data_IF_451390175167
#
_entry.id   IF_451390175167
#
_cell.length_a   1.000
_cell.length_b   1.000
_cell.length_c   1.000
_cell.angle_alpha   90.00
_cell.angle_beta   90.00
_cell.angle_gamma   90.00
#
_symmetry.space_group_name_H-M   'P 1'
#
loop_
_entity.id
_entity.type
_entity.pdbx_description
1 polymer ?
#
# COMPACT_ATOMS: atom_id res chain seq x y z
N UNK A 1 -24.39 -15.89 -29.66
CA UNK A 1 -24.91 -15.41 -30.87
C UNK A 1 -23.70 -14.50 -31.41
N UNK A 2 -24.01 -14.64 -32.99
CA UNK A 2 -23.31 -13.51 -33.95
C UNK A 2 -24.08 -12.47 -33.73
N UNK A 3 -23.21 -11.12 -33.16
CA UNK A 3 -24.16 -9.66 -33.69
C UNK A 3 -24.33 -9.16 -35.18
N UNK A 4 -22.88 -9.63 -36.05
CA UNK A 4 -23.33 -9.28 -37.73
C UNK A 4 -24.65 -9.17 -38.00
N UNK A 5 -24.85 -10.95 -38.03
CA UNK A 5 -25.75 -11.38 -38.39
C UNK A 5 -27.26 -11.54 -38.07
N UNK A 6 -26.80 -11.08 -36.31
CA UNK A 6 -28.57 -11.39 -35.50
C UNK A 6 -28.77 -13.11 -35.34
N UNK A 7 -27.65 -13.71 -35.48
CA UNK A 7 -28.14 -15.26 -35.51
C UNK A 7 -27.28 -16.15 -34.74
N UNK A 8 -27.99 -17.29 -33.85
CA UNK A 8 -27.16 -18.09 -33.19
C UNK A 8 -26.46 -19.02 -34.16
N UNK A 9 -25.18 -18.78 -34.03
CA UNK A 9 -23.94 -19.74 -34.48
C UNK A 9 -24.04 -21.44 -33.78
N UNK A 10 -23.57 -22.58 -34.32
CA UNK A 10 -23.35 -23.92 -33.69
C UNK A 10 -23.11 -23.70 -32.08
N UNK A 11 -23.48 -24.08 -31.12
CA UNK A 11 -23.22 -24.17 -29.83
C UNK A 11 -22.10 -25.25 -29.66
N UNK A 12 -21.21 -24.43 -29.13
CA UNK A 12 -19.92 -25.28 -28.37
C UNK A 12 -20.35 -26.23 -27.34
N UNK A 13 -20.13 -27.23 -27.28
CA UNK A 13 -20.01 -28.22 -26.13
C UNK A 13 -19.04 -28.65 -25.98
N UNK A 14 -19.29 -29.26 -24.08
CA UNK A 14 -18.41 -29.82 -23.71
C UNK A 14 -18.61 -31.25 -23.53
N UNK A 15 -17.92 -32.43 -24.12
CA UNK A 15 -18.02 -34.22 -23.47
C UNK A 15 -18.29 -34.21 -22.54
N UNK A 16 -17.64 -33.41 -21.48
CA UNK A 16 -17.96 -33.71 -20.05
C UNK A 16 -18.95 -33.22 -19.63
N UNK A 17 -19.73 -32.46 -20.18
CA UNK A 17 -21.01 -31.82 -19.32
C UNK A 17 -22.36 -32.28 -20.14
N UNK A 18 -22.54 -33.03 -21.26
CA UNK A 18 -23.38 -33.09 -22.33
C UNK A 18 -24.11 -34.48 -21.53
N UNK A 19 -23.48 -35.01 -20.20
CA UNK A 19 -24.71 -36.00 -19.71
C UNK A 19 -24.87 -35.39 -18.40
N UNK A 20 -24.23 -34.34 -17.78
CA UNK A 20 -24.54 -33.51 -16.28
C UNK A 20 -25.31 -32.66 -16.34
N UNK A 21 -25.54 -32.77 -14.78
CA UNK A 21 -26.75 -31.59 -14.21
C UNK A 21 -25.77 -30.46 -14.12
N UNK A 22 -24.39 -30.74 -14.42
CA UNK A 22 -23.27 -29.46 -14.18
C UNK A 22 -23.53 -28.38 -15.27
N UNK A 23 -23.02 -27.42 -15.28
CA UNK A 23 -23.38 -25.73 -16.21
C UNK A 23 -21.63 -25.54 -16.35
N UNK A 24 -21.62 -24.47 -17.03
CA UNK A 24 -20.26 -23.05 -16.93
C UNK A 24 -20.54 -22.32 -16.06
N UNK A 25 -19.93 -21.69 -15.22
CA UNK A 25 -19.88 -20.87 -14.19
C UNK A 25 -19.45 -19.10 -14.53
N UNK A 26 -18.35 -19.60 -15.53
CA UNK A 26 -18.13 -18.58 -15.92
C UNK A 26 -16.54 -18.77 -17.39
N UNK A 27 -16.74 -17.85 -17.96
CA UNK A 27 -16.15 -17.73 -19.44
C UNK A 27 -15.46 -16.52 -19.56
N UNK A 28 -14.25 -16.89 -20.02
CA UNK A 28 -13.34 -15.72 -20.51
C UNK A 28 -12.77 -16.20 -22.28
N UNK A 29 -12.52 -15.10 -22.41
CA UNK A 29 -12.38 -15.22 -23.93
C UNK A 29 -10.98 -14.89 -24.60
N UNK A 30 -9.71 -14.99 -24.74
CA UNK A 30 -8.36 -14.69 -25.16
C UNK A 30 -7.72 -14.30 -26.30
N UNK A 31 -7.73 -13.33 -26.53
CA UNK A 31 -7.80 -12.46 -28.02
C UNK A 31 -6.39 -13.06 -28.99
N UNK A 32 -5.83 -13.14 -28.41
CA UNK A 32 -3.87 -13.23 -29.03
C UNK A 32 -3.91 -14.53 -29.81
N UNK A 33 -4.66 -15.91 -28.75
CA UNK A 33 -4.83 -16.90 -29.78
C UNK A 33 -6.03 -17.34 -30.17
N UNK A 34 -6.86 -16.45 -29.55
CA UNK A 34 -8.44 -16.59 -30.24
C UNK A 34 -9.77 -17.85 -29.63
N UNK A 35 -8.69 -18.27 -28.41
CA UNK A 35 -9.59 -19.68 -27.25
C UNK A 35 -10.42 -19.17 -26.51
N UNK A 36 -11.92 -19.69 -26.69
CA UNK A 36 -12.64 -19.40 -25.51
C UNK A 36 -12.44 -20.18 -24.55
N UNK A 37 -12.39 -19.66 -23.23
CA UNK A 37 -12.61 -20.81 -21.98
C UNK A 37 -13.80 -20.68 -21.54
N UNK A 38 -14.39 -21.81 -21.05
CA UNK A 38 -15.20 -22.37 -20.49
C UNK A 38 -15.00 -23.08 -18.77
N UNK A 39 -14.81 -22.13 -17.56
CA UNK A 39 -15.06 -22.77 -16.39
C UNK A 39 -16.31 -23.35 -15.99
N UNK A 40 -16.33 -24.78 -15.19
CA UNK A 40 -17.67 -25.41 -14.84
C UNK A 40 -17.56 -25.69 -13.36
N UNK A 41 -18.64 -26.07 -13.43
CA UNK A 41 -19.26 -26.66 -11.89
C UNK A 41 -18.62 -27.60 -11.11
N UNK A 42 -18.35 -28.93 -12.53
CA UNK A 42 -17.31 -30.32 -11.95
C UNK A 42 -15.61 -30.39 -11.72
N UNK A 43 -15.44 -28.60 -12.08
CA UNK A 43 -14.11 -28.39 -11.70
C UNK A 43 -13.17 -28.57 -12.57
N UNK A 44 -13.49 -28.24 -13.95
CA UNK A 44 -13.11 -28.47 -15.19
C UNK A 44 -12.91 -27.36 -15.69
N UNK A 45 -11.94 -26.95 -16.65
CA UNK A 45 -11.58 -25.79 -17.63
C UNK A 45 -11.72 -26.43 -18.77
N UNK A 46 -12.60 -25.95 -19.65
CA UNK A 46 -12.55 -26.60 -20.89
C UNK A 46 -12.21 -25.39 -21.64
N UNK A 47 -11.81 -25.57 -23.21
CA UNK A 47 -11.11 -24.12 -24.07
C UNK A 47 -11.63 -24.50 -25.54
N UNK A 48 -12.29 -23.84 -26.58
CA UNK A 48 -12.22 -23.63 -27.71
C UNK A 48 -11.39 -22.76 -28.47
N UNK A 49 -11.37 -22.87 -30.07
CA UNK A 49 -10.77 -22.78 -30.93
C UNK A 49 -12.37 -22.18 -31.16
N UNK A 50 -12.29 -20.47 -31.13
CA UNK A 50 -13.52 -19.71 -31.62
C UNK A 50 -13.34 -19.68 -33.30
N UNK A 51 -12.32 -19.59 -34.09
CA UNK A 51 -12.18 -20.13 -35.75
C UNK A 51 -12.38 -21.64 -36.27
N UNK A 52 -12.20 -22.72 -35.73
CA UNK A 52 -12.97 -23.94 -36.20
C UNK A 52 -13.55 -24.36 -35.19
N UNK A 53 -14.31 -23.59 -34.29
CA UNK A 53 -15.33 -24.43 -32.93
C UNK A 53 -14.65 -25.97 -32.27
N UNK A 54 -13.72 -26.15 -32.65
CA UNK A 54 -13.40 -27.25 -31.67
C UNK A 54 -12.46 -27.34 -30.75
N UNK A 55 -12.86 -28.55 -30.03
CA UNK A 55 -12.45 -28.28 -28.12
C UNK A 55 -10.84 -28.51 -28.64
N UNK A 56 -9.98 -27.56 -27.78
CA UNK A 56 -8.91 -27.34 -27.50
C UNK A 56 -7.84 -27.87 -26.46
N UNK A 57 -8.48 -27.22 -25.38
CA UNK A 57 -7.77 -27.26 -24.23
C UNK A 57 -8.89 -28.03 -23.01
N UNK A 58 -8.18 -28.69 -22.04
CA UNK A 58 -8.87 -29.42 -21.05
C UNK A 58 -7.94 -29.12 -20.12
N UNK A 59 -8.49 -28.47 -19.10
CA UNK A 59 -7.95 -28.87 -17.31
C UNK A 59 -8.89 -29.33 -16.71
N UNK A 60 -8.18 -30.00 -15.63
CA UNK A 60 -9.07 -31.06 -14.36
C UNK A 60 -8.55 -30.36 -13.23
N UNK A 61 -9.41 -29.03 -12.74
CA UNK A 61 -8.53 -28.32 -11.71
C UNK A 61 -8.81 -29.26 -10.36
N UNK A 62 -10.22 -30.15 -10.18
CA UNK A 62 -10.50 -31.00 -9.50
C UNK A 62 -9.17 -32.12 -8.92
N UNK A 63 -9.06 -32.88 -10.09
CA UNK A 63 -7.95 -34.06 -10.36
C UNK A 63 -6.59 -33.70 -9.62
N UNK A 64 -6.07 -32.40 -10.72
CA UNK A 64 -4.16 -31.87 -10.65
C UNK A 64 -4.15 -31.13 -9.91
N UNK A 65 -4.99 -30.50 -9.01
CA UNK A 65 -4.79 -29.38 -8.14
C UNK A 65 -4.89 -29.31 -6.62
N UNK A 66 -3.30 -29.29 -6.33
CA UNK A 66 -3.34 -30.17 -4.51
C UNK A 66 -4.00 -29.33 -3.87
N UNK A 67 -4.98 -30.38 -2.81
CA UNK A 67 -6.07 -29.75 -1.82
C UNK A 67 -5.27 -29.43 -0.78
N UNK A 68 -5.26 -28.11 -0.09
CA UNK A 68 -4.64 -28.08 1.16
C UNK A 68 -5.04 -28.82 2.26
N UNK A 69 -3.55 -29.04 2.76
CA UNK A 69 -4.01 -30.02 3.75
C UNK A 69 -5.12 -30.61 4.88
N UNK A 70 -5.76 -29.72 5.47
CA UNK A 70 -7.03 -29.92 5.69
C UNK A 70 -8.52 -30.35 5.03
N UNK A 71 -8.06 -30.11 3.77
CA UNK A 71 -9.65 -30.89 3.00
C UNK A 71 -8.92 -32.16 2.21
N UNK A 72 -8.16 -32.62 2.30
CA UNK A 72 -7.45 -33.94 1.74
C UNK A 72 -8.16 -35.23 1.93
N UNK A 73 -9.05 -34.91 3.29
CA UNK A 73 -9.91 -36.01 3.85
C UNK A 73 -11.55 -36.02 3.94
N UNK A 74 -11.77 -34.64 3.05
CA UNK A 74 -13.42 -34.31 2.61
C UNK A 74 -13.50 -34.18 1.72
N UNK A 75 -14.94 -34.14 1.38
CA UNK A 75 -16.00 -33.36 -0.14
C UNK A 75 -15.76 -32.43 -0.82
N UNK A 76 -14.48 -32.58 -1.57
CA UNK A 76 -13.98 -30.67 -1.90
C UNK A 76 -15.01 -30.21 -3.29
N UNK A 77 -15.37 -29.23 -2.76
CA UNK A 77 -16.27 -28.38 -3.89
C UNK A 77 -15.19 -28.04 -4.59
N UNK A 78 -14.79 -28.89 -5.34
CA UNK A 78 -13.63 -28.18 -6.68
C UNK A 78 -14.64 -27.45 -7.80
N UNK A 79 -15.52 -26.69 -7.70
CA UNK A 79 -16.44 -26.18 -8.66
C UNK A 79 -15.44 -24.95 -8.70
N UNK A 80 -15.27 -24.65 -9.96
CA UNK A 80 -14.66 -23.33 -10.38
C UNK A 80 -15.66 -22.10 -10.46
N UNK A 81 -15.59 -21.55 -9.63
CA UNK A 81 -16.39 -20.22 -9.76
C UNK A 81 -16.11 -19.05 -9.93
N UNK A 82 -14.69 -18.70 -10.60
CA UNK A 82 -14.49 -17.52 -11.51
C UNK A 82 -13.09 -17.54 -12.26
N UNK A 83 -12.98 -17.33 -13.39
CA UNK A 83 -11.48 -17.12 -13.82
C UNK A 83 -11.09 -15.52 -14.14
N UNK A 84 -9.64 -15.73 -14.39
CA UNK A 84 -9.26 -14.31 -15.39
C UNK A 84 -8.30 -14.67 -15.60
N UNK A 85 -7.51 -13.65 -16.58
CA UNK A 85 -6.39 -13.86 -17.30
C UNK A 85 -5.12 -12.87 -16.50
N UNK A 86 -4.24 -12.86 -16.85
CA UNK A 86 -3.15 -12.13 -16.43
C UNK A 86 -2.43 -11.67 -17.63
N UNK A 87 -2.21 -12.90 -18.51
CA UNK A 87 -1.38 -12.81 -19.74
C UNK A 87 -1.79 -13.53 -20.51
N UNK A 88 -1.20 -13.81 -21.50
CA UNK A 88 -1.99 -15.20 -22.86
C UNK A 88 -1.68 -16.10 -22.39
N UNK A 89 -0.53 -16.74 -21.37
CA UNK A 89 0.43 -17.74 -21.27
C UNK A 89 -0.76 -18.27 -19.64
N UNK A 90 -0.91 -17.15 -18.75
CA UNK A 90 -1.37 -17.15 -17.12
C UNK A 90 -2.30 -16.82 -17.13
N UNK A 91 -3.21 -17.68 -16.58
CA UNK A 91 -4.65 -17.49 -16.21
C UNK A 91 -5.13 -17.99 -14.06
N UNK A 92 -5.55 -17.35 -13.70
CA UNK A 92 -5.98 -18.22 -12.11
C UNK A 92 -8.02 -18.32 -12.72
N UNK A 93 -7.60 -19.08 -11.73
CA UNK A 93 -8.72 -19.84 -11.66
C UNK A 93 -9.85 -19.75 -10.39
N UNK A 94 -10.12 -19.31 -9.81
CA UNK A 94 -10.96 -19.92 -8.26
C UNK A 94 -11.66 -20.84 -7.85
N UNK A 95 -12.00 -21.36 -6.94
CA UNK A 95 -12.34 -22.77 -6.53
C UNK A 95 -13.99 -21.90 -5.50
N UNK A 96 -14.35 -22.91 -5.36
CA UNK A 96 -15.53 -23.09 -4.11
C UNK A 96 -14.94 -23.13 -2.60
N UNK A 97 -13.54 -24.01 -2.64
CA UNK A 97 -12.94 -24.33 -1.61
C UNK A 97 -12.51 -22.91 -1.01
N UNK A 98 -12.20 -22.00 -1.92
CA UNK A 98 -11.44 -20.63 -1.21
C UNK A 98 -10.37 -20.90 -1.78
N UNK A 99 -9.83 -21.50 -2.47
CA UNK A 99 -8.24 -21.67 -3.20
C UNK A 99 -7.93 -21.30 -4.56
N UNK A 100 -7.43 -20.03 -5.03
CA UNK A 100 -7.13 -19.50 -6.10
C UNK A 100 -5.76 -20.22 -6.59
N UNK A 101 -5.99 -21.01 -8.20
CA UNK A 101 -4.87 -22.01 -8.88
C UNK A 101 -4.82 -21.00 -9.80
N UNK A 102 -3.02 -20.70 -9.94
CA UNK A 102 -2.71 -20.25 -11.21
C UNK A 102 -2.17 -20.97 -11.99
N UNK A 103 -2.08 -21.42 -13.11
CA UNK A 103 -1.63 -22.18 -14.26
C UNK A 103 -1.20 -21.33 -15.66
N UNK A 104 -0.09 -21.81 -16.03
CA UNK A 104 -0.03 -21.93 -17.48
C UNK A 104 -0.80 -22.56 -18.41
N UNK A 105 -1.06 -21.87 -19.57
CA UNK A 105 -1.79 -22.68 -20.67
C UNK A 105 -1.21 -23.75 -20.83
N UNK A 106 0.37 -23.88 -21.30
CA UNK A 106 1.23 -25.41 -21.18
C UNK A 106 1.02 -26.10 -20.36
N UNK A 107 0.61 -25.86 -19.50
CA UNK A 107 1.21 -27.27 -18.20
C UNK A 107 -0.67 -26.78 -17.11
N UNK A 108 -0.73 -27.84 -17.58
CA UNK A 108 -2.20 -28.97 -17.83
C UNK A 108 -2.35 -29.23 -16.20
N UNK A 109 -1.35 -30.23 -16.12
CA UNK A 109 -1.57 -30.99 -14.97
C UNK A 109 -0.89 -30.32 -13.68
N UNK A 110 -0.28 -28.82 -13.21
CA UNK A 110 0.31 -28.78 -11.95
C UNK A 110 0.06 -27.03 -12.02
N UNK A 111 -1.18 -26.46 -11.12
CA UNK A 111 -0.85 -25.38 -11.35
C UNK A 111 0.70 -24.38 -10.49
N UNK A 112 1.25 -23.63 -11.23
CA UNK A 112 2.08 -22.56 -11.47
C UNK A 112 2.50 -22.25 -9.75
N UNK A 113 1.14 -21.65 -9.51
CA UNK A 113 0.86 -21.06 -8.07
C UNK A 113 -0.07 -21.90 -7.73
N UNK A 114 -0.53 -21.71 -6.03
CA UNK A 114 -1.43 -22.15 -5.19
C UNK A 114 -1.31 -21.19 -4.48
N UNK A 115 -2.95 -20.31 -4.06
CA UNK A 115 -2.76 -19.35 -3.02
C UNK A 115 -4.25 -19.64 -2.26
N UNK A 116 -3.97 -20.33 -0.99
CA UNK A 116 -5.21 -20.39 0.18
C UNK A 116 -5.43 -19.29 1.11
N UNK A 117 -6.94 -18.99 0.12
CA UNK A 117 -7.67 -18.05 1.58
C UNK A 117 -7.99 -18.19 2.94
N UNK A 118 -7.31 -19.35 3.65
CA UNK A 118 -7.74 -19.86 4.98
C UNK A 118 -9.42 -19.53 4.98
N UNK A 119 -10.36 -19.16 4.68
CA UNK A 119 -11.44 -18.85 4.72
C UNK A 119 -12.81 -20.21 4.19
N UNK A 120 -11.89 -21.03 3.32
CA UNK A 120 -13.04 -22.16 2.85
C UNK A 120 -14.35 -21.51 2.29
N UNK A 121 -14.37 -20.26 1.77
CA UNK A 121 -15.56 -19.97 1.19
C UNK A 121 -15.36 -19.62 -0.90
N UNK A 122 -16.29 -20.09 -1.24
CA UNK A 122 -16.30 -19.46 -2.80
C UNK A 122 -15.45 -18.35 -3.36
N UNK A 123 -14.54 -18.17 -3.69
CA UNK A 123 -14.15 -16.83 -4.50
C UNK A 123 -14.87 -16.37 -5.26
N UNK A 124 -15.51 -15.31 -4.95
CA UNK A 124 -16.23 -14.61 -6.33
C UNK A 124 -15.55 -13.66 -7.36
N UNK A 125 -14.26 -13.21 -7.17
CA UNK A 125 -14.19 -13.01 -8.36
C UNK A 125 -12.42 -12.76 -8.20
N UNK A 126 -11.62 -12.16 -9.42
CA UNK A 126 -10.16 -12.48 -9.31
C UNK A 126 -9.78 -11.57 -10.37
N UNK A 127 -8.82 -10.97 -10.13
CA UNK A 127 -8.20 -9.81 -11.14
C UNK A 127 -6.53 -9.82 -11.01
N UNK A 128 -6.15 -9.47 -12.01
CA UNK A 128 -4.74 -9.37 -11.80
C UNK A 128 -4.14 -7.80 -11.59
N UNK A 129 -3.11 -7.64 -11.26
CA UNK A 129 -2.75 -6.00 -11.47
C UNK A 129 -0.88 -6.42 -11.14
N UNK A 130 -0.40 -6.21 -12.17
CA UNK A 130 1.33 -6.62 -12.22
C UNK A 130 1.68 -7.82 -11.69
N UNK A 131 2.24 -7.97 -11.11
CA UNK A 131 2.96 -9.30 -10.45
C UNK A 131 1.98 -9.27 -9.19
N UNK A 132 1.03 -8.92 -8.80
CA UNK A 132 -0.31 -8.99 -8.03
C UNK A 132 -1.22 -9.71 -8.31
N UNK A 133 -1.90 -11.03 -7.75
CA UNK A 133 -3.71 -11.23 -7.63
C UNK A 133 -4.36 -10.47 -6.81
N UNK A 134 -5.07 -10.50 -6.95
CA UNK A 134 -6.54 -10.10 -5.95
C UNK A 134 -7.63 -10.88 -6.08
N UNK A 135 -7.84 -11.59 -4.96
CA UNK A 135 -8.95 -12.01 -4.85
C UNK A 135 -10.03 -12.01 -3.91
N UNK A 136 -11.67 -11.53 -4.34
CA UNK A 136 -12.73 -10.98 -3.54
C UNK A 136 -13.01 -12.19 -3.05
N UNK A 137 -13.25 -12.75 -1.58
CA UNK A 137 -14.83 -13.73 -1.03
C UNK A 137 -15.66 -13.09 -0.49
N UNK A 138 -16.43 -13.53 0.13
CA UNK A 138 -17.82 -13.34 0.82
C UNK A 138 -17.31 -11.83 1.93
N UNK A 139 -16.76 -11.82 2.60
CA UNK A 139 -16.58 -10.88 3.59
C UNK A 139 -15.14 -10.17 3.49
N UNK A 140 -14.12 -11.07 2.49
CA UNK A 140 -12.64 -10.19 2.51
C UNK A 140 -12.32 -10.00 1.09
N UNK A 141 -10.98 -9.12 0.66
CA UNK A 141 -10.52 -9.47 -0.18
C UNK A 141 -8.84 -9.76 -0.02
N UNK A 142 -8.04 -10.46 -0.24
CA UNK A 142 -6.76 -10.81 -0.41
C UNK A 142 -6.06 -10.29 -1.42
N UNK A 143 -5.01 -9.69 -1.49
CA UNK A 143 -4.20 -9.79 -2.26
C UNK A 143 -2.90 -10.58 -2.22
N UNK A 144 -2.36 -11.18 -3.01
CA UNK A 144 -0.47 -11.33 -3.17
C UNK A 144 -0.07 -11.34 -4.17
N UNK A 145 1.37 -11.42 -3.69
CA UNK A 145 2.43 -11.33 -4.94
C UNK A 145 2.45 -12.46 -5.40
N UNK A 146 2.73 -12.29 -6.95
CA UNK A 146 3.00 -13.58 -7.30
C UNK A 146 4.36 -14.16 -7.22
N UNK A 147 5.24 -13.57 -7.44
CA UNK A 147 7.26 -13.84 -6.90
C UNK A 147 7.48 -14.31 -6.09
N UNK A 148 6.47 -14.02 -4.68
CA UNK A 148 6.96 -14.60 -3.01
C UNK A 148 5.83 -15.07 -2.72
N UNK A 149 4.65 -15.04 -3.03
CA UNK A 149 2.99 -15.51 -2.59
C UNK A 149 2.83 -15.31 -1.10
N UNK A 150 3.62 -14.26 -1.16
CA UNK A 150 2.75 -13.61 0.67
C UNK A 150 1.92 -12.40 0.55
N UNK A 151 1.02 -12.50 1.02
CA UNK A 151 0.03 -11.61 1.34
C UNK A 151 0.60 -10.00 1.56
N UNK A 152 0.65 -9.00 0.30
CA UNK A 152 0.62 -8.05 0.41
C UNK A 152 -0.63 -7.35 1.05
N UNK A 153 -1.67 -7.16 0.89
CA UNK A 153 -2.95 -6.38 1.68
C UNK A 153 -3.81 -7.54 1.74
N UNK A 154 -4.35 -7.40 2.97
CA UNK A 154 -5.73 -8.25 3.42
C UNK A 154 -6.67 -7.04 3.75
N UNK A 155 -7.85 -7.00 3.76
CA UNK A 155 -8.74 -6.05 4.28
C UNK A 155 -10.38 -6.98 4.36
N UNK A 156 -10.89 -6.61 4.96
CA UNK A 156 -12.25 -6.99 5.36
C UNK A 156 -13.52 -5.92 4.64
N UNK A 157 -14.18 -6.05 3.87
CA UNK A 157 -14.85 -5.58 2.85
C UNK A 157 -16.49 -4.99 3.77
N UNK A 158 -16.32 -5.75 4.75
CA UNK A 158 -17.65 -4.97 5.88
C UNK A 158 -18.45 -6.29 6.26
N UNK A 159 -19.71 -6.24 7.15
CA UNK A 159 -20.53 -6.84 7.47
C UNK A 159 -21.49 -7.60 6.33
N UNK A 160 -21.62 -6.36 4.78
CA UNK A 160 -22.37 -6.77 3.85
C UNK A 160 -21.35 -8.25 2.98
N UNK A 161 -22.39 -8.86 2.11
CA UNK A 161 -21.73 -9.89 1.48
C UNK A 161 -21.60 -9.34 0.51
N UNK A 162 -20.12 -9.43 -0.25
CA UNK A 162 -19.71 -9.40 -1.57
C UNK A 162 -20.07 -10.30 -2.30
N UNK A 163 -20.61 -9.81 -3.95
CA UNK A 163 -20.90 -10.49 -4.82
C UNK A 163 -19.99 -10.59 -5.88
N UNK A 164 -19.49 -9.40 -5.90
CA UNK A 164 -18.67 -8.87 -6.99
C UNK A 164 -17.30 -7.88 -6.83
N UNK A 165 -15.98 -7.79 -7.25
CA UNK A 165 -15.18 -6.70 -7.59
C UNK A 165 -14.81 -6.28 -9.01
N UNK A 166 -14.49 -5.26 -8.68
CA UNK A 166 -14.10 -4.66 -9.82
C UNK A 166 -12.56 -4.11 -9.90
N UNK A 167 -12.06 -4.00 -10.26
CA UNK A 167 -10.32 -3.67 -10.45
C UNK A 167 -10.34 -2.86 -11.91
N UNK A 168 -9.87 -1.03 -11.33
CA UNK A 168 -9.66 -0.49 -12.37
C UNK A 168 -8.12 -0.71 -12.94
N UNK A 169 -8.20 -1.34 -13.95
CA UNK A 169 -6.34 -1.18 -14.89
C UNK A 169 -5.74 0.05 -14.77
N UNK A 170 -4.26 -0.12 -14.20
CA UNK A 170 -3.10 0.56 -13.82
C UNK A 170 -3.39 1.56 -12.26
N UNK A 171 -4.64 1.40 -11.52
CA UNK A 171 -4.59 1.91 -10.78
C UNK A 171 -5.01 1.19 -9.64
N UNK A 172 -5.22 1.81 -8.08
CA UNK A 172 -5.12 1.15 -6.92
C UNK A 172 -6.75 1.61 -6.34
N UNK A 173 -7.14 1.46 -7.63
CA UNK A 173 -8.63 1.88 -7.27
C UNK A 173 -10.17 0.45 -7.30
N UNK A 174 -10.64 0.22 -6.34
CA UNK A 174 -11.41 -1.38 -5.98
C UNK A 174 -12.95 -0.94 -6.12
N UNK A 175 -13.35 -1.66 -6.31
CA UNK A 175 -14.65 -1.53 -6.14
C UNK A 175 -15.33 -2.48 -5.73
N UNK A 176 -16.47 -3.00 -4.87
CA UNK A 176 -16.92 -4.10 -4.30
C UNK A 176 -18.70 -4.08 -4.82
N UNK A 177 -19.19 -4.86 -5.36
CA UNK A 177 -20.42 -4.73 -5.07
C UNK A 177 -21.44 -6.19 -4.13
N UNK A 178 -22.08 -5.19 -2.97
CA UNK A 178 -22.05 -5.49 -1.88
C UNK A 178 -23.27 -5.89 -1.94
N UNK A 179 -24.09 -6.47 -0.94
CA UNK A 179 -25.34 -6.37 -0.51
C UNK A 179 -25.92 -5.13 0.23
N UNK A 180 -25.61 -4.01 0.01
CA UNK A 180 -25.46 -2.79 0.79
C UNK A 180 -26.08 -1.88 -0.06
N UNK A 181 -26.86 -0.60 -0.05
CA UNK A 181 -27.14 0.34 -0.76
C UNK A 181 -26.31 0.82 -1.52
N UNK A 182 -25.07 0.72 -0.68
CA UNK A 182 -23.73 1.82 -1.42
C UNK A 182 -23.17 1.07 -1.87
N UNK A 183 -22.42 0.82 -3.16
CA UNK A 183 -20.84 0.61 -3.35
C UNK A 183 -20.07 0.71 -2.67
N UNK A 184 -19.17 -0.66 -2.35
CA UNK A 184 -17.71 0.02 -1.29
C UNK A 184 -17.21 0.44 -2.58
N UNK A 185 -15.96 1.06 -1.95
CA UNK A 185 -14.69 1.77 -3.12
C UNK A 185 -13.79 1.89 -1.94
N UNK A 186 -12.72 1.16 -2.50
CA UNK A 186 -11.42 1.01 -1.53
C UNK A 186 -9.99 1.24 -2.68
N UNK A 187 -9.62 2.37 -1.81
CA UNK A 187 -8.13 2.95 -3.05
C UNK A 187 -6.98 2.69 -2.34
N UNK A 188 -6.18 1.80 -2.61
CA UNK A 188 -5.01 0.90 -2.01
C UNK A 188 -3.73 2.23 -3.06
N UNK A 189 -3.13 3.22 -2.59
CA UNK A 189 -2.35 4.09 -2.90
C UNK A 189 -1.01 3.26 -3.19
N UNK A 190 -0.78 1.57 -2.29
CA UNK A 190 0.23 1.13 -2.65
C UNK A 190 0.39 0.50 -4.06
N UNK A 191 -1.21 -0.34 -4.04
CA UNK A 191 -0.86 -1.06 -5.17
C UNK A 191 -0.96 -0.25 -6.99
N UNK A 192 -1.44 0.93 -6.47
CA UNK A 192 -1.27 1.90 -7.60
C UNK A 192 -2.01 3.73 -7.25
N UNK A 193 -1.33 4.32 -8.59
CA UNK A 193 -2.13 5.60 -8.48
C UNK A 193 -3.55 5.58 -8.40
N UNK A 194 -3.85 7.23 -8.12
CA UNK A 194 -5.99 7.01 -8.64
C UNK A 194 -6.04 7.59 -10.03
N UNK A 195 -6.96 7.12 -10.83
CA UNK A 195 -7.37 7.05 -12.25
C UNK A 195 -7.47 8.46 -12.28
N UNK A 196 -7.28 9.17 -13.54
CA UNK A 196 -7.14 10.47 -14.06
C UNK A 196 -8.44 10.92 -14.01
N UNK A 197 -9.91 10.73 -13.36
CA UNK A 197 -10.80 11.10 -13.72
C UNK A 197 -11.15 11.36 -11.48
N UNK A 198 -9.94 10.56 -10.66
CA UNK A 198 -10.47 10.68 -9.35
C UNK A 198 -8.98 11.22 -9.10
N UNK A 199 -8.38 12.11 -9.27
CA UNK A 199 -6.48 12.34 -8.60
C UNK A 199 -6.79 13.26 -7.85
N UNK A 200 -7.94 13.53 -7.30
CA UNK A 200 -8.40 14.44 -6.02
C UNK A 200 -8.13 13.02 -4.76
N UNK A 201 -8.73 11.64 -5.08
CA UNK A 201 -8.36 10.74 -4.36
C UNK A 201 -6.95 10.48 -3.62
N UNK A 202 -5.88 10.78 -4.18
CA UNK A 202 -4.44 10.88 -4.06
C UNK A 202 -4.04 11.87 -2.95
N UNK A 203 -4.12 13.42 -3.23
CA UNK A 203 -4.42 14.15 -2.49
C UNK A 203 -5.02 13.93 -0.81
N UNK A 204 -6.18 13.47 -1.31
CA UNK A 204 -6.85 13.76 0.19
C UNK A 204 -6.08 11.99 0.97
N UNK A 205 -5.66 11.03 0.44
CA UNK A 205 -4.29 10.05 1.02
C UNK A 205 -3.93 10.66 1.97
N UNK A 206 -2.82 11.73 0.85
CA UNK A 206 -1.59 13.04 1.52
C UNK A 206 -2.05 13.68 2.54
N UNK A 207 -3.44 14.22 2.54
CA UNK A 207 -3.69 14.98 3.61
C UNK A 207 -4.17 13.77 4.85
N UNK A 208 -4.78 12.93 4.53
CA UNK A 208 -5.00 11.76 5.93
C UNK A 208 -4.32 10.90 6.40
N UNK A 209 -2.82 11.04 5.57
CA UNK A 209 -1.34 10.70 6.05
C UNK A 209 -1.13 11.43 7.09
N UNK A 210 -0.88 11.28 8.61
CA UNK A 210 -0.54 12.05 9.70
C UNK A 210 1.12 12.39 9.54
N UNK A 211 1.21 13.45 9.43
CA UNK A 211 2.32 14.44 8.82
C UNK A 211 2.69 14.27 10.52
N UNK A 212 4.09 13.84 10.60
CA UNK A 212 5.06 13.43 11.60
C UNK A 212 4.66 14.68 12.64
N UNK A 213 4.19 16.02 12.34
CA UNK A 213 3.92 17.07 13.28
C UNK A 213 2.72 16.72 13.93
N UNK A 214 1.67 16.26 13.56
CA UNK A 214 0.46 15.75 14.29
C UNK A 214 1.02 15.19 15.09
N UNK A 215 1.68 14.10 15.33
CA UNK A 215 2.54 13.46 16.46
C UNK A 215 2.94 13.63 17.48
N UNK A 216 3.66 15.20 17.35
CA UNK A 216 3.78 15.90 18.05
C UNK A 216 3.30 17.20 18.93
N UNK A 217 1.89 17.41 18.08
CA UNK A 217 0.34 18.17 18.20
C UNK A 217 0.35 18.26 19.93
N UNK A 218 0.64 19.12 20.18
CA UNK A 218 0.67 18.97 22.32
C UNK A 218 1.55 19.04 22.77
N UNK A 219 2.66 18.36 22.18
CA UNK A 219 4.09 18.65 23.05
C UNK A 219 4.76 19.46 22.44
N UNK A 220 5.45 20.52 23.86
CA UNK A 220 6.53 21.52 23.57
C UNK A 220 8.06 20.71 23.81
N UNK A 221 8.82 21.15 23.07
CA UNK A 221 10.20 20.75 23.27
C UNK A 221 10.76 21.48 24.37
N UNK A 222 11.53 21.12 25.13
CA UNK A 222 12.67 22.00 25.98
C UNK A 222 13.99 21.69 25.95
N UNK A 223 15.15 22.30 26.34
CA UNK A 223 16.30 21.97 26.33
C UNK A 223 16.46 21.69 27.49
N UNK A 224 17.69 20.63 28.12
CA UNK A 224 18.18 20.34 29.65
C UNK A 224 18.26 21.17 30.18
N UNK A 225 18.55 22.84 29.68
CA UNK A 225 18.82 23.76 30.53
C UNK A 225 17.47 24.25 31.23
N UNK A 226 16.21 24.14 30.50
CA UNK A 226 14.92 24.93 30.37
C UNK A 226 14.34 23.58 31.37
N UNK A 227 14.23 22.42 31.45
CA UNK A 227 14.32 21.57 32.31
C UNK A 227 14.56 22.12 33.48
N UNK A 228 16.02 22.05 33.80
CA UNK A 228 16.60 22.11 34.89
C UNK A 228 15.92 23.45 36.17
N UNK A 229 16.09 24.55 34.91
CA UNK A 229 15.29 26.07 35.40
C UNK A 229 13.74 26.27 35.86
N UNK A 230 13.43 24.86 35.53
CA UNK A 230 11.74 25.01 35.89
C UNK A 230 11.75 24.01 36.87
N UNK A 231 12.68 23.19 37.92
CA UNK A 231 12.73 22.33 38.78
C UNK A 231 12.15 20.76 38.20
N UNK A 232 12.61 20.56 36.87
CA UNK A 232 12.11 18.91 36.03
C UNK A 232 12.53 18.06 36.05
N UNK A 233 14.22 18.27 36.43
CA UNK A 233 15.19 17.19 36.49
C UNK A 233 14.65 15.70 36.93
N UNK A 234 13.82 15.77 38.35
CA UNK A 234 13.29 14.63 38.68
C UNK A 234 12.35 13.62 37.67
N UNK A 235 11.91 14.25 36.90
CA UNK A 235 11.16 14.20 35.64
C UNK A 235 11.84 12.92 34.56
N UNK A 236 13.10 13.37 34.53
CA UNK A 236 14.14 12.50 33.52
C UNK A 236 13.68 11.54 33.68
N UNK A 237 13.87 10.34 32.85
CA UNK A 237 13.44 8.72 32.80
C UNK A 237 11.85 8.38 32.79
N UNK A 238 10.73 9.34 33.62
CA UNK A 238 9.42 9.03 33.95
C UNK A 238 8.80 9.39 31.81
N UNK A 239 7.65 8.52 32.36
CA UNK A 239 6.49 8.20 31.16
C UNK A 239 6.26 10.16 30.63
N UNK A 240 6.51 11.06 31.60
CA UNK A 240 5.73 12.30 30.95
C UNK A 240 7.03 12.80 30.17
N UNK A 241 8.16 12.64 30.19
CA UNK A 241 9.38 13.29 29.31
C UNK A 241 10.10 11.85 28.28
N UNK A 242 9.79 12.64 26.95
CA UNK A 242 10.20 11.84 25.98
C UNK A 242 11.36 12.16 25.60
N UNK A 243 12.38 11.69 25.56
CA UNK A 243 13.83 11.90 25.34
C UNK A 243 14.23 12.44 23.72
N UNK A 244 14.12 13.37 23.12
CA UNK A 244 14.87 13.48 21.64
C UNK A 244 16.14 14.19 21.53
N UNK A 245 16.68 13.64 20.90
CA UNK A 245 18.19 14.57 20.62
C UNK A 245 19.03 14.95 21.88
N UNK A 246 18.43 16.29 21.71
CA UNK A 246 19.70 16.98 22.95
C UNK A 246 18.19 17.90 24.10
N UNK A 247 17.08 17.45 24.12
CA UNK A 247 15.71 17.89 24.88
C UNK A 247 15.27 16.66 24.66
N UNK A 248 14.14 17.16 25.98
CA UNK A 248 12.71 16.67 26.25
C UNK A 248 11.49 16.93 25.54
N UNK A 249 10.65 16.19 25.00
CA UNK A 249 9.36 16.45 24.50
C UNK A 249 8.52 16.28 25.99
N UNK A 250 7.80 17.61 26.25
CA UNK A 250 6.86 17.62 27.33
C UNK A 250 5.41 18.18 26.67
N UNK A 251 4.18 17.01 27.71
CA UNK A 251 2.74 17.60 26.98
C UNK A 251 2.89 19.05 27.44
N UNK A 252 2.21 20.01 26.50
CA UNK A 252 1.40 21.36 27.03
C UNK A 252 0.86 21.81 27.71
N UNK A 253 -0.21 20.91 27.93
CA UNK A 253 -0.97 20.75 29.14
C UNK A 253 -0.09 20.71 30.73
N UNK A 254 0.86 19.84 31.26
CA UNK A 254 1.41 19.92 32.30
C UNK A 254 2.66 20.76 32.21
N UNK A 255 3.05 21.45 30.96
CA UNK A 255 3.68 22.76 30.51
C UNK A 255 3.35 23.76 31.52
N UNK A 256 2.05 24.44 30.71
CA UNK A 256 1.59 24.97 30.95
C UNK A 256 0.47 24.99 32.98
N UNK A 257 0.62 23.80 33.21
CA UNK A 257 0.12 23.70 34.56
C UNK A 257 1.41 23.66 35.16
N UNK A 258 2.13 23.84 34.88
CA UNK A 258 4.00 24.18 35.70
C UNK A 258 4.23 25.39 35.66
N UNK A 259 4.31 25.92 34.53
CA UNK A 259 4.40 27.58 34.46
C UNK A 259 3.03 28.16 35.51
N UNK A 260 2.19 27.91 35.12
CA UNK A 260 1.01 28.40 36.23
C UNK A 260 1.51 28.25 37.61
N UNK A 261 1.96 27.06 38.00
CA UNK A 261 2.46 26.81 39.95
C UNK A 261 4.18 27.91 39.81
N UNK A 262 4.37 28.09 38.85
CA UNK A 262 5.89 28.75 39.18
C UNK A 262 5.51 30.41 39.09
N UNK A 263 3.90 30.37 39.09
CA UNK A 263 4.05 31.99 38.72
C UNK A 263 4.25 33.18 37.48
N UNK A 264 4.85 32.02 36.18
CA UNK A 264 5.46 32.34 35.25
C UNK A 264 4.10 33.24 34.26
N UNK A 265 3.13 33.66 34.63
CA UNK A 265 2.52 34.12 33.55
C UNK A 265 2.42 35.55 32.53
N UNK A 266 3.21 35.48 31.95
CA UNK A 266 3.18 36.08 30.92
C UNK A 266 1.94 35.57 30.02
N UNK A 267 0.15 36.41 30.34
CA UNK A 267 -0.58 36.45 29.51
C UNK A 267 -0.53 36.51 28.21
N UNK A 268 -0.89 35.53 26.99
CA UNK A 268 -0.73 35.73 25.82
C UNK A 268 -2.07 36.53 25.47
N UNK A 269 -1.60 38.05 25.13
CA UNK A 269 -2.56 38.51 24.34
C UNK A 269 -3.31 38.19 23.29
N UNK A 270 -4.59 38.04 23.54
CA UNK A 270 -5.40 37.85 22.07
C UNK A 270 -4.97 39.26 20.79
N UNK A 271 -4.59 37.80 19.84
CA UNK A 271 -4.99 37.98 17.93
C UNK A 271 -3.61 39.08 17.58
N UNK A 272 -2.66 38.89 17.36
CA UNK A 272 -2.42 40.09 16.37
C UNK A 272 -1.95 39.27 15.07
N UNK A 273 -2.06 39.11 13.84
CA UNK A 273 -1.59 38.78 12.86
C UNK A 273 0.63 38.46 11.95
N UNK A 274 0.29 37.26 12.31
CA UNK A 274 2.29 37.76 12.15
C UNK A 274 2.53 38.33 10.41
N UNK A 275 2.97 39.18 10.84
CA UNK A 275 3.97 39.45 10.01
C UNK A 275 5.52 38.39 9.56
N UNK A 276 5.59 37.73 8.90
CA UNK A 276 6.78 37.00 8.14
C UNK A 276 8.08 37.61 8.90
N UNK A 277 8.63 36.88 9.53
CA UNK A 277 10.18 37.44 9.81
C UNK A 277 11.26 37.86 8.83
N UNK A 278 11.71 39.08 8.66
CA UNK A 278 13.21 39.71 8.01
C UNK A 278 14.26 38.25 8.29
N UNK A 279 14.69 38.39 7.29
CA UNK A 279 15.71 37.19 6.91
C UNK A 279 17.19 37.61 7.44
N UNK A 280 17.24 39.09 7.38
CA UNK A 280 18.55 39.62 7.85
C UNK A 280 19.02 39.61 9.12
N UNK A 281 18.03 39.24 9.98
CA UNK A 281 18.74 39.12 11.58
C UNK A 281 19.22 38.02 12.21
N UNK A 282 18.78 36.89 11.45
CA UNK A 282 19.10 35.60 11.82
C UNK A 282 20.93 34.66 11.95
N UNK A 283 21.17 35.43 10.34
CA UNK A 283 22.47 35.34 9.56
C UNK A 283 23.80 35.90 11.13
N UNK A 284 23.38 37.30 11.40
CA UNK A 284 24.35 37.56 12.09
C UNK A 284 24.76 37.14 13.50
N UNK A 285 23.47 36.18 13.85
CA UNK A 285 23.80 35.72 15.28
C UNK A 285 24.50 34.40 15.14
N UNK A 286 23.81 33.78 13.90
CA UNK A 286 25.17 32.48 13.77
C UNK A 286 26.45 32.90 13.33
N UNK A 287 26.96 33.96 12.60
CA UNK A 287 28.64 34.37 12.44
C UNK A 287 29.11 34.98 13.96
N UNK A 288 28.61 35.22 15.01
CA UNK A 288 29.34 35.81 15.75
C UNK A 288 29.41 34.69 16.90
N UNK A 289 28.62 33.58 17.06
CA UNK A 289 29.13 31.94 18.09
C UNK A 289 30.01 31.30 16.95
N UNK A 290 30.02 31.33 15.88
CA UNK A 290 31.12 30.57 15.32
C UNK A 290 32.17 31.78 15.44
N UNK A 291 32.57 32.50 15.18
CA UNK A 291 33.51 33.42 15.20
C UNK A 291 34.64 33.30 16.70
N UNK A 292 33.45 33.20 17.70
CA UNK A 292 33.74 33.31 19.86
C UNK A 292 33.91 31.75 19.68
N UNK A 293 34.01 30.77 19.02
CA UNK A 293 33.83 29.49 18.86
C UNK A 293 35.78 29.15 18.27
N UNK A 294 36.03 29.65 17.73
CA UNK A 294 37.28 29.62 16.51
C UNK A 294 38.29 30.51 17.34
N UNK A 295 38.16 31.53 18.25
CA UNK A 295 39.07 32.26 18.82
C UNK A 295 39.30 31.50 19.65
N UNK A 296 38.27 30.79 21.34
CA UNK A 296 38.28 30.09 22.12
C UNK A 296 39.62 28.53 21.52
N UNK A 297 39.05 28.10 20.62
CA UNK A 297 40.16 27.26 19.66
C UNK A 297 41.78 27.49 19.22
N UNK A 298 41.65 28.51 19.50
CA UNK A 298 43.46 29.00 19.43
C UNK A 298 44.15 29.31 20.35
N UNK A 299 43.95 28.88 21.62
CA UNK A 299 44.13 29.42 22.71
C UNK A 299 45.06 28.82 23.21
N UNK A 300 46.62 28.84 23.39
CA UNK A 300 47.63 27.84 23.51
C UNK A 300 47.72 26.78 24.44
N UNK A 301 47.29 26.95 26.07
CA UNK A 301 46.69 26.61 27.36
C UNK A 301 46.45 25.04 26.56
N UNK A 302 45.86 24.86 25.82
CA UNK A 302 44.62 23.64 25.87
C UNK A 302 45.12 22.59 24.91
N UNK A 303 46.10 23.14 23.97
CA UNK A 303 46.67 22.04 23.13
C UNK A 303 47.15 20.32 23.75
N UNK A 304 47.63 20.78 25.18
CA UNK A 304 47.88 19.42 25.81
C UNK A 304 46.25 18.22 25.81
N UNK A 305 45.38 18.56 25.82
CA UNK A 305 44.43 18.12 26.16
C UNK A 305 43.55 17.22 25.22
N UNK A 306 44.42 17.71 24.18
CA UNK A 306 43.34 17.56 22.53
C UNK A 306 43.98 15.80 22.27
N UNK A 307 45.25 15.65 22.78
CA UNK A 307 46.40 14.29 21.97
C UNK A 307 46.18 13.15 23.00
N UNK A 308 45.17 13.05 24.00
CA UNK A 308 45.61 11.79 24.64
C UNK A 308 44.84 10.95 24.34
N UNK A 309 44.81 9.58 23.64
CA UNK A 309 43.03 8.46 22.63
C UNK A 309 43.00 7.79 24.06
N UNK A 310 43.47 7.86 25.03
CA UNK A 310 43.08 7.10 26.34
C UNK A 310 42.01 7.80 27.47
N UNK A 311 41.84 9.22 26.78
CA UNK A 311 40.67 9.99 27.96
C UNK A 311 39.28 10.04 26.81
N UNK A 312 39.30 9.99 25.42
CA UNK A 312 38.43 10.03 25.01
C UNK A 312 37.09 8.64 24.92
N UNK A 313 35.51 9.08 26.14
CA UNK A 313 35.14 8.50 26.27
C UNK A 313 34.06 9.07 25.32
N UNK A 314 33.87 8.29 24.00
CA UNK A 314 32.58 9.18 22.91
C UNK A 314 31.49 8.59 23.36
N UNK A 315 30.39 9.56 23.12
CA UNK A 315 29.08 8.83 23.42
C UNK A 315 28.38 8.92 21.87
N UNK A 316 29.62 8.71 20.83
CA UNK A 316 28.78 9.57 19.97
C UNK A 316 28.78 8.47 18.66
N UNK A 317 28.97 7.12 19.19
CA UNK A 317 28.82 5.99 18.00
C UNK A 317 27.56 5.38 18.20
N UNK A 318 26.71 5.42 19.32
CA UNK A 318 24.88 5.54 18.90
C UNK A 318 24.42 6.12 18.59
N UNK A 319 24.62 7.55 18.65
CA UNK A 319 24.40 9.03 18.78
C UNK A 319 23.75 9.17 16.93
N UNK A 320 25.38 8.54 16.53
CA UNK A 320 25.72 9.05 14.73
C UNK A 320 24.74 7.96 14.40
N UNK A 321 24.53 6.69 13.98
CA UNK A 321 23.57 5.47 13.32
C UNK A 321 22.44 6.30 13.59
N UNK A 322 21.90 6.60 14.59
CA UNK A 322 20.17 7.16 14.37
C UNK A 322 20.29 8.36 13.57
N UNK A 323 21.04 9.05 13.34
CA UNK A 323 21.46 10.38 13.03
C UNK A 323 21.09 10.29 11.56
N UNK A 324 22.25 9.37 11.39
CA UNK A 324 22.37 8.96 9.56
C UNK A 324 21.03 7.69 9.15
N UNK A 325 20.59 7.66 9.95
CA UNK A 325 19.46 6.39 9.55
C UNK A 325 18.29 7.94 9.29
N UNK A 326 18.05 8.54 10.55
CA UNK A 326 16.86 9.75 10.11
C UNK A 326 17.11 10.12 8.57
N UNK A 327 18.01 11.10 8.86
CA UNK A 327 18.90 11.86 7.22
C UNK A 327 18.43 11.25 5.98
N UNK A 328 19.52 9.36 6.39
CA UNK A 328 18.99 9.20 4.86
C UNK A 328 17.36 8.98 4.46
N UNK A 329 16.62 8.42 5.76
CA UNK A 329 14.94 8.32 5.52
C UNK A 329 14.57 9.67 4.97
N UNK A 330 14.73 10.88 5.55
CA UNK A 330 14.35 12.08 5.07
C UNK A 330 14.82 12.08 3.75
N UNK A 331 16.00 11.58 3.13
CA UNK A 331 16.67 12.24 1.95
C UNK A 331 15.72 11.01 0.97
N UNK A 332 15.07 9.86 1.36
CA UNK A 332 15.03 9.22 0.66
C UNK A 332 13.03 9.25 0.50
N UNK A 333 12.70 10.22 1.61
CA UNK A 333 11.17 10.58 1.36
C UNK A 333 11.28 11.90 0.34
N UNK A 334 12.34 12.71 0.67
CA UNK A 334 12.24 13.98 -0.69
C UNK A 334 12.80 13.57 -2.17
N UNK A 335 13.57 12.44 -2.47
CA UNK A 335 13.79 11.82 -3.44
C UNK A 335 12.05 11.67 -4.10
N UNK A 336 11.64 11.03 -3.28
CA UNK A 336 10.43 9.99 -3.60
C UNK A 336 9.24 11.38 -4.00
N UNK A 337 9.21 12.55 -3.25
CA UNK A 337 8.40 13.65 -3.41
C UNK A 337 8.98 14.12 -4.45
N UNK A 338 9.66 14.24 -4.92
CA UNK A 338 10.54 15.07 -6.42
C UNK A 338 10.71 14.13 -7.51
N UNK A 339 10.38 13.08 -6.93
CA UNK A 339 10.02 12.27 -8.62
C UNK A 339 8.72 12.50 -8.94
N UNK A 340 7.75 12.74 -7.38
CA UNK A 340 6.33 12.54 -7.82
C UNK A 340 6.02 14.25 -8.57
N UNK A 341 7.01 15.05 -7.60
CA UNK A 341 6.41 15.99 -8.79
C UNK A 341 6.86 16.65 -9.81
N UNK A 342 7.72 15.75 -10.49
CA UNK A 342 8.77 15.64 -12.20
C UNK A 342 7.32 15.13 -12.11
N UNK A 343 6.94 14.18 -11.84
CA UNK A 343 6.49 13.24 -12.68
C UNK A 343 4.39 14.06 -13.13
N UNK A 344 4.18 14.60 -11.72
CA UNK A 344 2.82 15.89 -11.85
C UNK A 344 3.38 16.66 -12.97
N UNK A 345 4.17 17.28 -12.60
CA UNK A 345 4.67 18.51 -13.62
C UNK A 345 4.49 18.18 -14.76
N UNK A 346 5.15 16.84 -15.76
CA UNK A 346 5.06 16.02 -16.82
C UNK A 346 3.45 15.74 -17.25
N UNK A 347 2.82 15.46 -16.98
CA UNK A 347 1.30 14.93 -16.54
C UNK A 347 0.52 16.02 -16.95
N UNK A 348 0.94 17.42 -16.34
CA UNK A 348 0.19 18.59 -16.24
C UNK A 348 1.05 19.59 -17.76
N UNK A 349 2.17 19.01 -17.62
CA UNK A 349 2.88 19.21 -19.91
C UNK A 349 1.97 18.85 -20.59
N UNK A 350 1.67 17.71 -20.70
CA UNK A 350 0.80 16.80 -21.62
C UNK A 350 -0.30 17.21 -21.31
N UNK A 351 -1.09 17.57 -20.75
CA UNK A 351 -2.29 18.05 -20.63
C UNK A 351 -2.41 19.47 -21.16
N UNK A 352 -1.57 20.19 -20.84
CA UNK A 352 -1.91 21.89 -21.71
C UNK A 352 -1.51 21.77 -23.08
N UNK A 353 -0.62 20.74 -23.44
CA UNK A 353 0.13 20.48 -24.82
C UNK A 353 -1.06 20.10 -26.07
N UNK A 354 -1.90 18.78 -24.95
CA UNK A 354 -3.36 19.03 -25.83
C UNK A 354 -4.19 19.83 -25.88
N UNK A 355 -4.42 20.84 -24.91
CA UNK A 355 -4.99 21.95 -25.24
C UNK A 355 -4.63 22.63 -26.52
N UNK A 356 -3.25 22.82 -26.77
CA UNK A 356 -2.48 23.93 -27.48
C UNK A 356 -2.93 23.08 -29.38
N UNK A 357 -2.99 22.41 -29.41
CA UNK A 357 -3.08 21.24 -30.48
C UNK A 357 -4.90 21.29 -31.09
N UNK A 358 -5.55 21.74 -30.23
CA UNK A 358 -7.36 21.93 -30.41
C UNK A 358 -7.26 23.56 -30.37
N UNK A 359 -6.60 24.80 -30.60
CA UNK A 359 -6.78 25.41 -31.13
C UNK A 359 -6.12 25.83 -32.28
#
# INVERSE_FOLDING_TARGET
MDLSEGRFKTSLVSQRLESSSHGFTACGFEKNYSLLFGASTIGCVDGWDTRTSEHVFGLNVCKYAPAPEDLQNSWRSTAVTCMSFKDPLNFAVGTGDGVVYIYDVRQNRKPWHVRDTEYREPIKSIYFHDDKVLAALRYCCKVWSLDTGKIFVGFNTGPAECNSMYHFPNSGLLMFASESPKISTYFIPLLGAAPFWCSYLDSLVVECEPDVTTMYDGYKFITHKQLSDLGMSELIGTQFLRAYMHGYFISANLYNRIQDHLGITQRPSTHAKSKSPDISKVSLRSENIIAEFNEASADQRFSKLSDNPKLAYSTIDGDSDLIQIHQARLEKKRRRKEIRKERAARAHSLIKNVSNVHT
#
